data_IF_421749792119
#
_entry.id   IF_421749792119
#
_cell.length_a   1.000
_cell.length_b   1.000
_cell.length_c   1.000
_cell.angle_alpha   90.00
_cell.angle_beta   90.00
_cell.angle_gamma   90.00
#
_symmetry.space_group_name_H-M   'P 1'
#
loop_
_entity.id
_entity.type
_entity.pdbx_description
1 polymer ?
#
# COMPACT_ATOMS: atom_id res chain seq x y z
N UNK A 1 8.76 -0.01 2.06
CA UNK A 1 7.82 1.13 1.72
C UNK A 1 7.14 0.85 0.57
N UNK A 2 5.99 1.23 0.64
CA UNK A 2 4.92 0.97 -0.29
C UNK A 2 4.92 1.82 -1.97
N UNK A 3 5.79 1.83 -2.25
CA UNK A 3 6.01 2.71 -3.68
C UNK A 3 4.80 2.91 -4.43
N UNK A 4 4.51 1.57 -5.03
CA UNK A 4 3.27 2.16 -6.08
C UNK A 4 2.07 2.83 -5.29
N UNK A 5 1.48 2.54 -3.91
CA UNK A 5 0.57 2.96 -3.14
C UNK A 5 0.74 4.68 -3.38
N UNK A 6 2.22 4.50 -3.11
CA UNK A 6 2.52 6.40 -2.87
C UNK A 6 2.29 6.89 -4.02
N UNK A 7 2.84 6.53 -4.97
CA UNK A 7 2.34 7.09 -6.84
C UNK A 7 1.44 7.28 -7.06
N UNK A 8 0.43 5.86 -6.98
CA UNK A 8 -0.54 6.68 -7.46
C UNK A 8 -1.47 7.18 -6.40
N UNK A 9 -1.74 7.59 -5.17
CA UNK A 9 -2.05 7.85 -4.13
C UNK A 9 -1.94 9.77 -4.88
N UNK A 10 -0.52 10.25 -4.94
CA UNK A 10 -0.14 11.41 -5.25
C UNK A 10 -0.47 12.00 -6.80
N UNK A 11 -0.13 10.86 -7.98
CA UNK A 11 -0.89 10.69 -8.97
C UNK A 11 -2.52 11.44 -9.08
N UNK A 12 -3.18 10.92 -7.84
CA UNK A 12 -4.31 10.74 -7.96
C UNK A 12 -4.97 12.42 -6.82
N UNK A 13 -3.75 13.07 -6.42
CA UNK A 13 -3.93 14.11 -5.50
C UNK A 13 -4.84 13.81 -3.94
N UNK A 14 -4.43 12.68 -4.03
CA UNK A 14 -5.27 11.70 -2.70
C UNK A 14 -4.35 12.14 -1.49
N UNK A 15 -5.02 12.47 -0.30
CA UNK A 15 -4.11 12.56 0.55
C UNK A 15 -4.04 11.52 1.73
N UNK A 16 -3.02 11.47 2.50
CA UNK A 16 -2.77 9.95 3.45
C UNK A 16 -3.92 9.95 4.44
N UNK A 17 -4.66 11.56 4.54
CA UNK A 17 -5.31 11.51 5.53
C UNK A 17 -6.69 10.77 4.94
N UNK A 18 -7.22 11.27 3.54
CA UNK A 18 -8.27 10.34 2.82
C UNK A 18 -8.29 9.10 2.84
N UNK A 19 -6.70 8.46 2.83
CA UNK A 19 -6.81 7.34 2.92
C UNK A 19 -7.48 6.46 4.33
N UNK A 20 -6.12 7.21 5.30
CA UNK A 20 -6.72 6.80 6.63
C UNK A 20 -8.26 6.72 6.64
N UNK A 21 -9.27 7.86 6.49
CA UNK A 21 -10.21 7.59 7.34
C UNK A 21 -11.06 6.50 6.58
N UNK A 22 -10.57 6.17 4.91
CA UNK A 22 -11.10 5.13 4.29
C UNK A 22 -10.74 3.95 5.31
N UNK A 23 -9.69 3.55 5.97
CA UNK A 23 -9.42 2.80 6.79
C UNK A 23 -9.87 2.71 8.44
N UNK A 24 -10.54 3.71 8.55
CA UNK A 24 -10.63 4.00 9.95
C UNK A 24 -9.49 4.23 10.94
N UNK A 25 -8.11 4.07 10.44
CA UNK A 25 -7.37 4.64 11.13
C UNK A 25 -6.81 6.17 11.38
N UNK A 26 -5.81 6.71 12.19
CA UNK A 26 -5.23 8.05 12.36
C UNK A 26 -4.37 8.20 10.55
N UNK A 27 -4.43 9.11 10.52
CA UNK A 27 -3.06 9.91 9.58
C UNK A 27 -2.03 9.32 9.85
N UNK A 28 -1.60 9.29 10.99
CA UNK A 28 -0.17 8.67 11.37
C UNK A 28 0.18 7.06 11.43
N UNK A 29 -0.77 6.42 11.94
CA UNK A 29 -1.24 5.03 11.56
C UNK A 29 -0.58 4.74 10.06
N UNK A 30 -1.56 5.56 9.34
CA UNK A 30 -1.45 5.29 7.72
C UNK A 30 0.23 5.48 7.00
N UNK A 31 0.25 6.48 7.51
CA UNK A 31 1.95 6.96 7.56
C UNK A 31 2.65 6.13 7.78
N UNK A 32 2.50 5.55 8.60
CA UNK A 32 3.60 4.16 9.42
C UNK A 32 3.27 2.89 7.88
N UNK A 33 2.29 2.61 7.80
CA UNK A 33 1.96 1.70 7.58
C UNK A 33 2.72 1.96 5.61
N UNK A 34 2.60 3.41 5.30
CA UNK A 34 2.94 3.34 3.73
C UNK A 34 4.57 2.96 3.57
N UNK A 35 5.25 3.89 5.13
CA UNK A 35 6.67 3.89 5.11
C UNK A 35 7.37 2.50 5.21
N UNK A 36 6.25 1.29 5.77
CA UNK A 36 6.78 -0.04 5.77
C UNK A 36 6.92 -0.79 7.29
N UNK A 37 6.80 0.51 8.09
CA UNK A 37 7.41 0.53 9.62
C UNK A 37 5.98 -0.31 10.20
N UNK A 38 5.11 -0.49 9.84
CA UNK A 38 3.33 -1.33 10.14
C UNK A 38 3.23 -1.75 8.72
N UNK A 39 2.87 -3.33 8.90
CA UNK A 39 1.64 -3.79 7.94
C UNK A 39 1.02 -3.33 7.37
N UNK A 40 0.20 -3.48 5.89
CA UNK A 40 -1.44 -3.50 5.95
C UNK A 40 -2.00 -4.82 6.10
N UNK A 41 -3.29 -4.99 6.67
CA UNK A 41 -3.65 -6.22 6.75
C UNK A 41 -4.76 -6.34 5.39
N UNK A 42 -4.85 -7.84 5.21
CA UNK A 42 -5.90 -7.79 3.73
C UNK A 42 -7.01 -7.07 3.81
N UNK A 43 -7.63 -7.09 5.08
CA UNK A 43 -8.89 -6.10 4.69
C UNK A 43 -8.26 -4.57 4.48
N UNK A 44 -7.39 -3.99 5.11
CA UNK A 44 -6.83 -1.99 4.47
C UNK A 44 -6.50 -2.74 3.41
N UNK A 45 -5.86 -3.66 2.56
CA UNK A 45 -5.53 -3.77 1.38
C UNK A 45 -6.29 -3.71 0.30
N UNK A 46 -7.30 -4.84 0.59
CA UNK A 46 -8.45 -4.83 -0.60
C UNK A 46 -9.72 -3.58 -0.71
N UNK A 47 -9.89 -2.69 0.73
CA UNK A 47 -10.24 -1.33 0.34
C UNK A 47 -9.76 -0.27 -0.30
N UNK A 48 -8.08 -0.43 0.19
CA UNK A 48 -7.45 0.35 -0.73
C UNK A 48 -7.77 0.09 -2.35
N UNK A 49 -7.15 -1.01 -2.80
CA UNK A 49 -7.54 -1.69 -3.85
C UNK A 49 -9.14 -1.33 -4.63
N UNK A 50 -10.28 -1.38 -3.86
CA UNK A 50 -11.52 -1.23 -4.32
C UNK A 50 -11.39 0.30 -4.27
N UNK A 51 -10.66 0.88 -3.76
CA UNK A 51 -10.59 2.96 -4.05
C UNK A 51 -10.37 2.99 -5.33
N UNK A 52 -9.10 2.57 -5.40
CA UNK A 52 -8.46 3.02 -6.86
C UNK A 52 -9.04 2.11 -7.38
N UNK A 53 -9.82 1.05 -7.68
CA UNK A 53 -10.78 0.69 -8.80
C UNK A 53 -9.48 -0.60 -9.45
N UNK A 54 -8.21 -0.92 -8.83
CA UNK A 54 -7.74 -1.73 -8.59
C UNK A 54 -7.56 -3.08 -8.04
N UNK A 55 -6.69 -4.19 -8.69
CA UNK A 55 -6.85 -5.13 -7.43
C UNK A 55 -5.55 -4.58 -6.48
N UNK A 56 -5.32 -5.57 -5.63
CA UNK A 56 -4.58 -5.96 -4.61
C UNK A 56 -3.04 -6.36 -5.11
N UNK A 57 -2.67 -6.83 -5.76
CA UNK A 57 -2.18 -7.46 -6.56
C UNK A 57 -1.11 -6.50 -7.63
N UNK A 58 -1.97 -4.99 -8.23
CA UNK A 58 -1.51 -4.45 -8.55
C UNK A 58 -0.75 -3.20 -7.74
N UNK A 59 -1.09 -3.51 -6.48
CA UNK A 59 -0.80 -2.01 -5.49
C UNK A 59 0.28 -2.51 -4.15
N UNK A 60 0.30 -4.32 -4.36
CA UNK A 60 0.65 -4.20 -3.14
C UNK A 60 1.03 -5.92 -3.24
N UNK A 61 1.82 -5.61 -4.31
CA UNK A 61 2.30 -7.08 -5.06
C UNK A 61 3.81 -7.03 -3.94
N UNK A 62 4.20 -8.39 -3.63
CA UNK A 62 5.21 -8.76 -2.69
C UNK A 62 6.34 -8.40 -3.98
N UNK A 63 7.06 -7.81 -3.45
CA UNK A 63 8.67 -7.53 -4.06
C UNK A 63 9.26 -8.64 -3.72
N UNK A 64 9.23 -9.51 -4.15
CA UNK A 64 9.76 -11.59 -3.83
C UNK A 64 9.76 -11.16 -5.48
N UNK A 65 9.94 -10.94 -5.79
CA UNK A 65 10.23 -10.86 -6.59
C UNK A 65 10.57 -10.67 -7.03
N UNK A 66 10.50 -10.12 -6.78
CA UNK A 66 11.30 -9.09 -7.34
C UNK A 66 12.33 -9.15 -6.66
N UNK A 67 12.19 -9.89 -6.79
CA UNK A 67 13.24 -9.51 -5.83
C UNK A 67 13.41 -9.61 -5.76
N UNK A 68 12.91 -10.47 -5.88
CA UNK A 68 13.68 -10.76 -5.49
C UNK A 68 13.82 -11.29 -5.72
N UNK A 69 13.18 -11.94 -6.24
CA UNK A 69 13.48 -11.96 -5.98
C UNK A 69 14.18 -12.23 -5.91
N UNK A 70 13.90 -12.99 -6.26
CA UNK A 70 13.93 -12.92 -5.78
C UNK A 70 14.31 -12.80 -5.61
N UNK A 71 14.01 -13.17 -5.31
CA UNK A 71 13.98 -12.95 -5.12
C UNK A 71 14.34 -12.67 -4.85
N UNK A 72 14.08 -13.21 -4.74
CA UNK A 72 14.30 -13.27 -4.27
C UNK A 72 14.72 -13.19 -3.76
N UNK A 73 14.59 -13.90 -4.32
CA UNK A 73 14.86 -13.57 -3.82
C UNK A 73 14.57 -13.81 -3.17
N UNK A 74 14.55 -14.02 -3.13
CA UNK A 74 14.91 -13.62 -2.24
C UNK A 74 14.93 -13.04 -2.10
N UNK A 75 14.75 -13.49 -2.51
CA UNK A 75 14.83 -13.56 -1.70
C UNK A 75 14.72 -13.22 -1.15
#
# INVERSE_FOLDING_TARGET
>A
MQSKLILLRKEQKITQNELAQLLGITTKQYGSKELGKTKFNGDEMFKIAEYFNLKVDDIFLPTTHQNGELQEIEE
#
